data_IF_406025773641
#
_entry.id   IF_406025773641
#
_cell.length_a   1.000
_cell.length_b   1.000
_cell.length_c   1.000
_cell.angle_alpha   90.00
_cell.angle_beta   90.00
_cell.angle_gamma   90.00
#
_symmetry.space_group_name_H-M   'P 1'
#
loop_
_entity.id
_entity.type
_entity.pdbx_description
1 polymer ?
#
# COMPACT_ATOMS: atom_id res chain seq x y z
N UNK A 1 -51.82 -10.93 37.53
CA UNK A 1 -50.70 -11.33 36.71
C UNK A 1 -50.57 -11.78 35.19
N UNK A 2 -51.63 -12.57 34.86
CA UNK A 2 -52.01 -12.72 33.34
C UNK A 2 -51.51 -10.99 32.48
N UNK A 3 -52.39 -10.59 32.81
CA UNK A 3 -52.45 -9.17 32.52
C UNK A 3 -50.83 -8.20 32.50
N UNK A 4 -50.33 -8.60 33.85
CA UNK A 4 -49.10 -7.59 33.43
C UNK A 4 -47.95 -8.39 32.81
N UNK A 5 -48.39 -9.84 32.87
CA UNK A 5 -47.37 -10.76 31.97
C UNK A 5 -47.43 -10.38 30.00
N UNK A 6 -48.78 -10.61 29.99
CA UNK A 6 -49.06 -9.51 28.59
C UNK A 6 -48.44 -8.78 27.86
N UNK A 7 -48.77 -7.60 29.17
CA UNK A 7 -47.92 -5.95 28.73
C UNK A 7 -46.07 -6.29 28.83
N UNK A 8 -46.02 -6.67 29.60
CA UNK A 8 -44.39 -7.12 29.19
C UNK A 8 -44.30 -7.80 28.22
N UNK A 9 -44.66 -8.57 27.54
CA UNK A 9 -44.40 -9.18 26.31
C UNK A 9 -44.78 -8.32 25.22
N UNK A 10 -45.71 -8.05 25.27
CA UNK A 10 -45.94 -6.58 24.06
C UNK A 10 -45.20 -5.32 24.08
N UNK A 11 -44.61 -5.16 25.08
CA UNK A 11 -43.01 -4.19 24.86
C UNK A 11 -42.05 -4.56 24.60
N UNK A 12 -42.23 -5.88 24.99
CA UNK A 12 -40.40 -6.66 24.40
C UNK A 12 -40.80 -6.72 22.74
N UNK A 13 -42.16 -7.05 22.33
CA UNK A 13 -42.21 -7.10 20.82
C UNK A 13 -41.92 -5.68 20.15
N UNK A 14 -42.32 -4.63 20.92
CA UNK A 14 -42.21 -3.25 20.27
C UNK A 14 -41.04 -2.71 20.31
N UNK A 15 -40.31 -3.27 21.44
CA UNK A 15 -38.52 -2.95 20.85
C UNK A 15 -38.14 -3.55 20.27
N UNK A 16 -37.91 -4.71 20.06
CA UNK A 16 -37.31 -6.04 18.72
C UNK A 16 -38.07 -5.56 17.46
N UNK A 17 -38.51 -4.38 17.37
CA UNK A 17 -39.22 -4.03 15.82
C UNK A 17 -38.87 -2.87 15.69
N UNK A 18 -38.00 -2.11 16.58
CA UNK A 18 -37.30 -0.94 16.23
C UNK A 18 -36.16 -1.41 15.29
N UNK A 19 -36.33 -0.44 13.92
CA UNK A 19 -35.12 -1.45 13.01
C UNK A 19 -33.61 -0.36 13.96
N UNK A 20 -32.60 -1.26 14.37
CA UNK A 20 -31.61 -0.97 14.75
C UNK A 20 -30.77 -0.19 13.39
N UNK A 21 -30.51 0.99 13.46
CA UNK A 21 -29.55 1.36 12.11
C UNK A 21 -28.30 0.77 13.06
N UNK A 22 -28.19 -0.20 12.40
CA UNK A 22 -26.36 -0.68 12.06
C UNK A 22 -25.93 0.39 11.35
N UNK A 23 -25.54 1.52 12.11
CA UNK A 23 -24.20 2.07 11.15
C UNK A 23 -23.39 0.83 10.44
N UNK A 24 -23.73 0.66 9.40
CA UNK A 24 -22.46 0.37 8.61
C UNK A 24 -21.35 0.80 8.93
N UNK A 25 -20.29 0.89 9.05
CA UNK A 25 -18.89 1.84 9.33
C UNK A 25 -18.61 1.61 7.74
N UNK A 26 -19.31 2.63 6.94
CA UNK A 26 -18.79 2.75 5.49
C UNK A 26 -17.14 2.93 5.66
N UNK A 27 -16.80 2.10 5.81
CA UNK A 27 -14.92 2.42 5.61
C UNK A 27 -14.71 2.76 4.25
N UNK A 28 -15.00 4.49 4.06
CA UNK A 28 -15.15 5.36 3.40
C UNK A 28 -13.24 5.73 3.09
N UNK A 29 -12.27 5.00 2.12
CA UNK A 29 -10.98 4.83 1.67
C UNK A 29 -10.77 6.75 1.70
N UNK A 30 -9.73 7.13 2.53
CA UNK A 30 -9.99 8.54 2.39
C UNK A 30 -8.20 8.48 1.27
N UNK A 31 -8.52 9.35 0.35
CA UNK A 31 -7.70 8.89 -0.51
C UNK A 31 -6.64 10.28 -0.26
N UNK A 32 -5.08 10.07 0.36
CA UNK A 32 -4.61 10.83 0.34
C UNK A 32 -3.67 11.61 -0.86
N UNK A 33 -3.83 12.67 -1.26
CA UNK A 33 -2.93 13.89 -2.21
C UNK A 33 -1.93 13.14 -2.60
N UNK A 34 -1.28 13.20 -3.44
CA UNK A 34 -0.26 12.50 -3.97
C UNK A 34 1.27 13.12 -3.41
N UNK A 35 0.96 13.61 -2.33
CA UNK A 35 2.35 14.29 -1.94
C UNK A 35 3.06 13.20 -0.60
N UNK A 36 3.23 11.94 -1.00
CA UNK A 36 4.37 11.19 0.09
C UNK A 36 5.24 11.23 -0.54
N UNK A 37 6.25 10.79 0.31
CA UNK A 37 7.73 10.31 0.34
C UNK A 37 7.68 9.02 0.38
N UNK A 38 8.05 8.23 -0.36
CA UNK A 38 7.77 6.81 -0.30
C UNK A 38 9.16 5.56 -0.20
N UNK A 39 9.17 4.53 0.17
CA UNK A 39 10.17 3.67 0.01
C UNK A 39 10.12 2.23 -0.44
N UNK A 40 11.04 2.24 -1.19
CA UNK A 40 10.58 0.98 -1.98
C UNK A 40 12.09 0.12 -1.93
N UNK A 41 12.01 -1.47 -1.81
CA UNK A 41 13.13 -2.10 -1.99
C UNK A 41 12.70 -3.33 -2.64
N UNK A 42 13.68 -3.52 -3.57
CA UNK A 42 14.08 -4.48 -4.63
C UNK A 42 15.22 -5.95 -3.62
N UNK A 43 14.23 -6.85 -3.78
CA UNK A 43 14.83 -7.92 -3.10
C UNK A 43 16.15 -8.85 -4.70
N UNK A 44 17.16 -8.90 -3.98
CA UNK A 44 18.34 -9.86 -5.32
C UNK A 44 17.36 -10.70 -5.90
N UNK A 45 16.64 -11.89 -4.89
CA UNK A 45 15.68 -12.84 -5.79
C UNK A 45 14.40 -12.98 -4.59
N UNK A 46 13.71 -13.93 -4.39
CA UNK A 46 12.57 -14.90 -3.80
C UNK A 46 13.02 -15.93 -3.06
N UNK A 47 14.17 -16.09 -3.19
CA UNK A 47 14.95 -17.02 -1.62
C UNK A 47 15.24 -16.24 -0.64
N UNK A 48 14.28 -17.45 0.47
CA UNK A 48 13.95 -17.12 1.78
C UNK A 48 15.02 -16.23 2.51
N UNK A 49 16.65 -16.13 1.74
CA UNK A 49 17.80 -15.50 2.79
C UNK A 49 17.86 -13.74 2.42
N UNK A 50 16.99 -13.70 0.87
CA UNK A 50 17.00 -12.33 0.22
C UNK A 50 16.10 -11.81 0.31
N UNK A 51 14.82 -12.36 0.93
CA UNK A 51 13.64 -11.69 1.10
C UNK A 51 13.78 -11.58 3.09
N UNK A 52 14.65 -12.05 3.20
CA UNK A 52 15.09 -11.81 5.12
C UNK A 52 16.14 -10.55 5.17
N UNK A 53 16.86 -11.00 4.42
CA UNK A 53 17.50 -9.43 3.53
C UNK A 53 16.88 -7.94 3.40
N UNK A 54 16.01 -8.08 2.43
CA UNK A 54 15.42 -7.02 2.27
C UNK A 54 14.33 -6.76 3.54
N UNK A 55 13.76 -7.57 4.47
CA UNK A 55 12.98 -7.06 5.20
C UNK A 55 13.76 -6.49 6.82
N UNK A 56 14.74 -6.80 6.93
CA UNK A 56 16.24 -6.66 7.64
C UNK A 56 16.18 -5.20 7.24
N UNK A 57 16.53 -5.10 5.91
CA UNK A 57 16.95 -3.22 5.39
C UNK A 57 15.90 -2.61 5.38
N UNK A 58 14.47 -3.28 5.37
CA UNK A 58 13.44 -2.65 5.82
C UNK A 58 13.46 -2.14 6.82
N UNK A 59 13.45 -2.65 8.21
CA UNK A 59 13.11 -2.08 9.18
C UNK A 59 14.42 -1.34 10.00
N UNK A 60 15.53 -1.24 9.41
CA UNK A 60 16.96 -0.75 9.98
C UNK A 60 16.63 0.82 9.31
N UNK A 61 16.37 0.93 8.46
CA UNK A 61 15.84 2.21 7.25
C UNK A 61 14.57 2.71 7.86
N UNK A 62 13.25 1.72 8.14
CA UNK A 62 11.92 2.52 8.51
C UNK A 62 12.43 2.93 9.77
N UNK A 63 13.29 2.65 10.64
CA UNK A 63 13.17 3.17 11.82
C UNK A 63 13.93 4.20 11.82
N UNK A 64 15.18 4.33 11.42
CA UNK A 64 15.74 5.90 11.30
C UNK A 64 14.83 7.17 10.54
N UNK A 65 14.57 6.41 9.62
CA UNK A 65 13.86 7.48 8.71
C UNK A 65 12.65 8.06 9.33
N UNK A 66 11.63 7.06 10.13
CA UNK A 66 10.67 7.50 10.93
C UNK A 66 11.01 8.29 11.85
N UNK A 67 12.31 8.19 12.80
CA UNK A 67 12.87 9.14 13.86
C UNK A 67 12.82 10.65 13.45
N UNK A 68 13.29 10.58 11.85
CA UNK A 68 14.06 11.53 11.64
C UNK A 68 12.54 12.54 10.81
N UNK A 69 11.32 11.98 10.96
CA UNK A 69 10.25 12.97 10.31
C UNK A 69 8.86 12.88 11.41
N UNK A 70 9.19 12.09 12.15
CA UNK A 70 8.26 12.12 13.66
C UNK A 70 7.47 13.20 14.59
N UNK A 71 8.11 14.35 14.08
CA UNK A 71 7.47 15.71 14.70
C UNK A 71 7.63 16.64 13.66
N UNK A 72 7.68 16.28 12.37
CA UNK A 72 7.42 16.92 11.03
C UNK A 72 6.09 17.06 11.00
N UNK A 73 5.65 18.13 9.91
CA UNK A 73 4.02 18.18 9.29
C UNK A 73 4.55 18.68 7.98
N UNK A 74 5.71 19.48 7.83
CA UNK A 74 5.70 19.81 6.66
C UNK A 74 6.56 18.43 5.91
N UNK A 75 6.14 18.40 4.21
CA UNK A 75 6.74 17.72 3.25
C UNK A 75 7.70 17.94 2.80
N UNK A 76 7.55 19.15 2.75
CA UNK A 76 9.15 20.34 2.20
C UNK A 76 10.33 20.00 2.90
N UNK A 77 10.01 20.27 4.03
CA UNK A 77 11.06 20.49 5.22
C UNK A 77 11.58 18.65 5.35
N UNK A 78 10.71 17.82 5.20
CA UNK A 78 10.36 16.22 5.39
C UNK A 78 11.66 15.60 4.28
N UNK A 79 11.12 16.38 2.91
CA UNK A 79 11.98 16.05 2.07
C UNK A 79 13.58 16.35 1.78
N UNK A 80 14.10 18.01 2.20
CA UNK A 80 15.39 18.17 2.25
C UNK A 80 16.09 17.51 3.41
N UNK A 81 15.31 17.12 4.73
CA UNK A 81 15.86 16.31 5.48
C UNK A 81 16.56 15.04 5.22
N UNK A 82 15.42 14.28 4.37
CA UNK A 82 16.12 13.16 3.90
C UNK A 82 16.45 12.99 2.82
N UNK A 83 16.62 13.71 1.53
CA UNK A 83 17.31 13.79 0.67
C UNK A 83 19.11 14.14 1.15
N UNK A 84 19.02 15.24 2.26
CA UNK A 84 20.35 15.42 2.81
C UNK A 84 21.02 14.39 3.34
N UNK A 85 20.59 13.28 4.10
CA UNK A 85 20.43 12.35 4.55
C UNK A 85 20.51 10.85 4.29
N UNK A 86 20.58 11.36 2.79
CA UNK A 86 20.76 9.91 1.61
C UNK A 86 21.67 9.00 1.77
N UNK A 87 23.50 9.83 2.51
CA UNK A 87 24.00 8.93 2.70
C UNK A 87 24.03 8.41 4.19
N UNK A 88 23.70 8.39 5.47
CA UNK A 88 23.11 7.68 5.94
C UNK A 88 22.63 6.60 6.21
N UNK A 89 21.66 6.91 5.03
CA UNK A 89 20.76 5.65 4.65
C UNK A 89 21.76 5.05 3.50
N UNK A 90 22.12 5.30 3.44
CA UNK A 90 23.01 4.19 2.22
C UNK A 90 24.28 3.39 3.29
N UNK A 91 24.72 4.27 4.52
CA UNK A 91 25.57 3.58 5.40
C UNK A 91 24.37 2.39 6.52
N UNK A 92 23.76 2.87 7.11
CA UNK A 92 22.49 1.80 7.55
C UNK A 92 22.28 0.46 6.27
N UNK A 93 22.19 0.82 4.73
CA UNK A 93 21.93 -0.69 4.25
C UNK A 93 23.12 -1.09 4.22
N UNK A 94 24.22 -0.72 3.94
CA UNK A 94 25.12 -0.94 3.79
C UNK A 94 25.76 -1.94 5.14
N UNK A 95 25.70 -1.55 6.60
CA UNK A 95 25.87 -2.34 7.69
C UNK A 95 24.54 -3.73 8.11
N UNK A 96 23.56 -3.20 7.06
CA UNK A 96 22.54 -4.35 7.35
C UNK A 96 22.85 -5.45 6.09
N UNK A 97 23.44 -4.91 5.24
CA UNK A 97 23.67 -6.41 4.06
C UNK A 97 25.28 -6.87 4.33
N UNK A 98 25.75 -6.61 5.20
CA UNK A 98 27.95 -6.42 5.06
C UNK A 98 28.07 -8.06 5.73
N UNK A 99 26.87 -8.67 5.92
CA UNK A 99 27.48 -10.08 6.15
C UNK A 99 27.41 -11.11 4.87
N UNK A 100 26.32 -10.57 4.01
CA UNK A 100 25.64 -11.33 2.85
C UNK A 100 26.47 -10.86 1.70
N UNK A 101 27.45 -9.93 1.25
CA UNK A 101 28.34 -9.19 0.38
C UNK A 101 27.77 -9.08 -0.68
N UNK A 102 26.44 -8.85 -0.41
CA UNK A 102 25.38 -8.61 -1.91
C UNK A 102 25.74 -7.43 -1.95
N UNK A 103 25.64 -6.93 -3.53
CA UNK A 103 25.83 -5.25 -3.78
C UNK A 103 24.21 -4.90 -4.30
N UNK A 104 24.73 -3.37 -3.62
CA UNK A 104 22.96 -2.83 -3.69
C UNK A 104 23.50 -1.53 -4.27
N UNK A 105 21.84 -0.71 -4.04
CA UNK A 105 22.31 0.61 -4.49
C UNK A 105 21.10 1.27 -3.64
N UNK A 106 21.58 2.53 -3.17
CA UNK A 106 20.74 3.74 -2.69
C UNK A 106 20.62 4.95 -3.69
N UNK A 107 18.85 4.79 -3.59
CA UNK A 107 18.77 6.30 -4.40
C UNK A 107 17.83 7.26 -3.82
N UNK A 108 17.57 8.73 -3.29
CA UNK A 108 16.31 9.33 -3.83
C UNK A 108 15.76 10.17 -5.07
N UNK A 109 14.62 9.39 -5.42
CA UNK A 109 14.10 9.28 -6.79
C UNK A 109 13.13 10.54 -6.74
N UNK A 110 12.57 10.96 -7.85
CA UNK A 110 11.40 11.62 -7.76
C UNK A 110 10.40 11.27 -8.46
N UNK A 111 10.85 9.79 -9.09
CA UNK A 111 10.02 9.34 -10.70
C UNK A 111 10.18 7.96 -9.79
N UNK A 112 9.66 6.87 -8.84
CA UNK A 112 9.45 5.81 -8.79
C UNK A 112 8.09 5.75 -8.83
N UNK A 113 8.44 4.22 -9.81
CA UNK A 113 6.74 3.68 -9.79
C UNK A 113 6.71 2.84 -8.25
N UNK A 114 5.00 3.21 -8.20
CA UNK A 114 4.57 2.19 -7.28
C UNK A 114 3.08 2.06 -7.46
N UNK A 115 2.67 0.87 -7.38
CA UNK A 115 1.04 0.57 -7.99
C UNK A 115 0.48 1.10 -6.92
N UNK A 116 -1.21 0.49 -7.02
CA UNK A 116 -1.61 0.83 -5.93
C UNK A 116 -1.69 0.47 -4.77
N UNK A 117 -1.70 0.44 -3.77
CA UNK A 117 -1.77 0.07 -2.16
C UNK A 117 -2.66 1.24 -1.11
N UNK A 118 -3.47 0.22 -0.38
CA UNK A 118 -4.08 0.57 0.80
C UNK A 118 -3.43 0.28 2.06
N UNK A 119 -3.07 1.48 2.73
CA UNK A 119 -2.51 1.71 4.19
C UNK A 119 -3.38 2.21 5.08
N UNK A 120 -4.65 1.21 6.00
CA UNK A 120 -5.31 1.37 7.31
C UNK A 120 -6.39 1.79 6.40
N UNK A 121 -7.06 2.86 6.24
CA UNK A 121 -7.99 3.45 5.75
C UNK A 121 -7.53 4.63 4.67
N UNK A 122 -6.06 3.88 4.10
CA UNK A 122 -5.67 5.13 2.86
C UNK A 122 -5.62 4.41 1.71
N UNK A 123 -6.10 4.90 0.82
CA UNK A 123 -5.77 4.62 -0.01
C UNK A 123 -4.40 5.20 -1.14
N UNK A 124 -3.69 5.18 -1.28
CA UNK A 124 -2.69 5.65 -3.01
C UNK A 124 -2.60 4.98 -3.91
N UNK A 125 -3.20 5.41 -5.06
CA UNK A 125 -3.35 4.92 -6.23
C UNK A 125 -1.81 4.75 -6.86
N UNK A 126 -1.70 4.05 -8.02
CA UNK A 126 -0.65 3.27 -8.68
C UNK A 126 -0.19 4.81 -9.97
N UNK A 127 1.35 5.04 -9.66
CA UNK A 127 1.74 6.40 -10.26
C UNK A 127 3.22 6.56 -10.04
N UNK A 128 3.84 7.93 -10.06
CA UNK A 128 5.33 7.47 -9.88
C UNK A 128 5.53 8.85 -8.96
N UNK A 129 5.91 8.56 -7.90
CA UNK A 129 6.42 9.34 -6.19
C UNK A 129 7.94 9.46 -6.31
N UNK A 130 8.24 10.58 -4.81
CA UNK A 130 9.23 10.93 -4.67
C UNK A 130 9.29 9.28 -3.75
N UNK A 131 10.24 8.55 -4.06
CA UNK A 131 11.13 7.85 -2.87
C UNK A 131 12.30 7.56 -2.60
N UNK A 132 12.85 6.44 -1.67
CA UNK A 132 14.12 6.28 -1.58
C UNK A 132 13.38 4.66 -2.01
N UNK A 133 14.75 4.82 -2.95
CA UNK A 133 14.64 3.45 -3.83
C UNK A 133 16.16 2.86 -3.37
N UNK A 134 15.74 1.16 -2.78
CA UNK A 134 17.23 0.57 -2.32
C UNK A 134 17.06 -0.94 -3.33
N UNK A 135 17.91 -0.96 -3.88
CA UNK A 135 18.28 -2.22 -5.12
C UNK A 135 18.78 -2.93 -4.32
N UNK A 136 18.63 -4.46 -4.32
CA UNK A 136 19.81 -5.95 -3.66
C UNK A 136 19.86 -6.60 -4.92
N UNK A 137 20.87 -6.50 -5.09
CA UNK A 137 22.09 -7.58 -5.81
C UNK A 137 20.99 -7.15 -7.50
N UNK A 138 20.91 -8.36 -7.90
CA UNK A 138 19.91 -8.53 -9.45
C UNK A 138 18.62 -7.99 -9.74
N UNK A 139 17.93 -7.40 -8.51
CA UNK A 139 16.52 -6.66 -7.99
C UNK A 139 15.49 -7.54 -8.62
N UNK A 140 15.89 -9.06 -9.28
CA UNK A 140 14.52 -9.95 -9.50
C UNK A 140 13.68 -10.68 -8.45
N UNK A 141 14.08 -10.13 -7.37
CA UNK A 141 12.84 -10.79 -6.01
C UNK A 141 11.82 -9.95 -5.81
N UNK A 142 11.25 -10.08 -4.82
CA UNK A 142 9.92 -9.28 -4.48
C UNK A 142 9.84 -7.82 -4.14
N UNK A 143 9.01 -6.97 -4.41
CA UNK A 143 9.32 -5.55 -3.97
C UNK A 143 9.23 -5.26 -2.18
N UNK A 144 9.23 -3.94 -1.90
CA UNK A 144 8.63 -4.16 -0.66
C UNK A 144 8.62 -2.50 -0.87
N UNK A 145 6.90 -2.32 -0.63
CA UNK A 145 6.41 -0.62 -0.95
C UNK A 145 5.72 -0.44 0.29
N UNK A 146 6.58 0.96 0.82
CA UNK A 146 6.31 1.67 2.42
C UNK A 146 5.97 2.85 2.33
N UNK A 147 5.00 4.05 2.99
CA UNK A 147 5.22 5.08 2.72
C UNK A 147 5.86 5.38 3.90
N UNK A 148 7.26 6.36 3.86
CA UNK A 148 7.84 7.36 4.90
C UNK A 148 7.44 8.37 5.27
N UNK A 149 6.65 9.49 4.62
CA UNK A 149 5.84 10.52 5.30
C UNK A 149 4.77 10.89 4.69
N UNK A 150 3.63 10.64 4.96
CA UNK A 150 3.57 10.76 6.65
C UNK A 150 4.01 9.33 7.25
N UNK A 151 4.66 9.09 8.14
CA UNK A 151 5.04 7.67 8.68
C UNK A 151 3.98 6.70 9.12
N UNK A 152 3.73 5.87 7.97
CA UNK A 152 2.74 4.85 7.64
C UNK A 152 3.31 3.68 7.85
N UNK A 153 4.49 3.33 7.51
CA UNK A 153 5.27 1.70 7.48
C UNK A 153 5.77 1.23 8.56
N UNK A 154 4.71 1.90 9.82
CA UNK A 154 4.91 0.88 10.97
C UNK A 154 3.26 -0.30 10.58
N UNK A 155 2.18 0.10 9.84
CA UNK A 155 1.13 -0.41 9.94
C UNK A 155 1.51 -1.88 9.89
N UNK A 156 1.02 -2.93 10.60
CA UNK A 156 1.06 -4.09 10.56
C UNK A 156 -0.12 -4.33 9.40
N UNK A 157 1.22 -4.92 8.08
CA UNK A 157 0.49 -5.24 7.19
C UNK A 157 -0.01 -6.58 6.85
N UNK A 158 -1.30 -7.14 7.98
CA UNK A 158 -1.94 -8.42 7.57
C UNK A 158 -2.66 -8.49 5.83
N UNK A 159 -1.77 -8.69 5.17
CA UNK A 159 -2.37 -8.62 4.07
C UNK A 159 -2.37 -7.64 3.08
N UNK A 160 -1.53 -6.36 2.72
CA UNK A 160 -2.31 -5.15 1.61
C UNK A 160 -2.32 -6.10 0.19
N UNK A 161 -3.81 -6.59 -0.08
CA UNK A 161 -4.24 -7.37 -1.06
C UNK A 161 -3.92 -5.95 -2.65
N UNK A 162 -2.83 -6.32 -2.97
CA UNK A 162 -2.15 -5.74 -4.31
C UNK A 162 -3.72 -6.28 -5.51
N UNK A 163 -4.28 -5.11 -6.18
CA UNK A 163 -5.15 -4.90 -7.23
C UNK A 163 -4.15 -4.88 -8.42
N UNK A 164 -3.43 -6.34 -8.66
CA UNK A 164 -2.49 -5.74 -9.86
C UNK A 164 -3.50 -5.58 -11.02
N UNK A 165 -3.72 -4.66 -11.56
CA UNK A 165 -3.86 -3.96 -13.13
C UNK A 165 -2.98 -4.58 -13.88
N UNK A 166 -2.86 -5.06 -14.67
CA UNK A 166 -2.26 -5.74 -15.97
C UNK A 166 -1.45 -4.91 -16.57
N UNK A 167 0.15 -5.07 -16.54
CA UNK A 167 0.82 -4.61 -17.22
C UNK A 167 0.92 -4.35 -18.57
N UNK A 168 0.46 -3.11 -19.07
CA UNK A 168 0.44 -2.98 -20.79
C UNK A 168 2.08 -2.92 -21.17
N UNK A 169 2.67 -3.79 -21.92
CA UNK A 169 3.91 -3.76 -22.13
C UNK A 169 3.56 -2.95 -23.52
N UNK A 170 4.11 -2.21 -24.04
CA UNK A 170 4.91 -1.60 -25.49
C UNK A 170 4.29 -0.60 -26.32
N UNK A 171 4.91 0.59 -25.96
CA UNK A 171 4.93 1.59 -27.50
C UNK A 171 5.64 0.84 -28.26
N UNK A 172 5.37 1.08 -29.44
CA UNK A 172 5.90 1.05 -30.56
C UNK A 172 4.71 1.53 -31.67
N UNK A 173 5.89 2.51 -32.29
CA UNK A 173 4.88 3.39 -33.38
C UNK A 173 4.28 2.99 -34.23
N UNK A 174 2.77 4.40 -34.45
CA UNK A 174 2.53 4.37 -36.32
C UNK A 174 1.55 2.95 -36.73
N UNK A 175 0.05 3.37 -36.71
CA UNK A 175 -0.43 3.58 -38.25
C UNK A 175 -2.36 3.72 -37.73
N UNK A 176 -2.46 5.02 -38.50
CA UNK A 176 -4.04 5.32 -38.26
C UNK A 176 -5.05 4.29 -39.05
N UNK A 177 -5.99 3.59 -38.37
CA UNK A 177 -7.08 3.16 -39.25
C UNK A 177 -8.28 2.97 -38.36
N UNK A 178 -9.60 3.95 -38.82
CA UNK A 178 -10.83 4.11 -37.86
C UNK A 178 -11.43 2.97 -38.56
N UNK A 179 -12.23 2.47 -36.95
CA UNK A 179 -13.42 1.26 -37.22
C UNK A 179 -14.06 1.60 -35.95
N UNK A 180 -15.05 1.92 -36.21
CA UNK A 180 -16.56 2.03 -35.64
C UNK A 180 -16.90 1.37 -33.79
N UNK A 181 -17.13 2.21 -33.38
CA UNK A 181 -18.24 1.81 -31.69
C UNK A 181 -18.85 1.19 -32.23
N UNK A 182 -18.66 -0.21 -31.70
CA UNK A 182 -19.64 -1.14 -31.18
C UNK A 182 -19.90 -1.26 -29.43
N UNK A 183 -20.46 -0.87 -28.81
CA UNK A 183 -20.73 -0.37 -27.08
C UNK A 183 -21.13 -2.00 -27.63
N UNK A 184 -20.45 -3.11 -26.61
CA UNK A 184 -20.22 -4.42 -26.13
C UNK A 184 -20.76 -4.31 -24.84
N UNK A 185 -21.75 -4.22 -24.28
CA UNK A 185 -22.58 -4.55 -22.73
C UNK A 185 -21.44 -5.48 -22.42
N UNK A 186 -20.57 -5.16 -21.24
CA UNK A 186 -19.61 -6.42 -20.52
C UNK A 186 -20.78 -7.06 -19.15
N UNK A 187 -21.39 -8.20 -19.62
CA UNK A 187 -21.69 -9.00 -18.49
C UNK A 187 -21.09 -9.14 -17.75
N UNK A 188 -21.29 -8.51 -16.50
CA UNK A 188 -20.95 -9.12 -15.25
C UNK A 188 -21.16 -9.82 -14.12
N UNK A 189 -20.40 -11.56 -14.59
CA UNK A 189 -20.87 -12.66 -13.72
C UNK A 189 -19.92 -12.70 -12.50
N UNK A 190 -20.83 -12.39 -11.33
CA UNK A 190 -20.47 -12.90 -10.10
C UNK A 190 -20.27 -14.09 -9.72
N UNK A 191 -18.99 -14.62 -9.60
CA UNK A 191 -18.61 -15.74 -9.55
C UNK A 191 -19.49 -16.33 -8.09
N UNK A 192 -19.67 -15.70 -7.29
CA UNK A 192 -20.52 -15.99 -6.19
C UNK A 192 -22.38 -16.34 -6.48
N UNK A 193 -22.90 -16.53 -7.46
CA UNK A 193 -24.22 -16.63 -7.85
C UNK A 193 -23.80 -18.03 -8.57
N UNK A 194 -22.88 -18.24 -8.81
CA UNK A 194 -22.43 -20.12 -9.27
C UNK A 194 -22.63 -21.06 -8.08
N UNK A 195 -22.95 -20.75 -6.83
CA UNK A 195 -22.80 -21.60 -6.08
C UNK A 195 -24.26 -22.06 -5.40
N UNK A 196 -25.12 -21.26 -5.94
CA UNK A 196 -26.71 -21.78 -5.20
C UNK A 196 -27.45 -22.35 -6.76
N UNK A 197 -27.05 -22.77 -7.57
CA UNK A 197 -27.85 -23.37 -8.72
C UNK A 197 -27.19 -24.64 -8.91
#
# INVERSE_FOLDING_TARGET
MRKLILFFVLIFLIIGFFPQKVTSNEQSYQVIPDEAIRLRILANSEDEKDQATKHAVRDAVNEEVTRWVEEMDDIDEARQLISSRIDDIDQIVKDTVAEEATEYTVEYRKDVKFPTKLYDNYLYPAGEYEAILITLGEAEGSNWWCVVFPPLCFLDFSFGTTVEAAEDEEDQEEEQEEKEKEEEEVEYTFFFLKWFN
#
